data_IF_615839699949
#
_entry.id   IF_615839699949
#
_cell.length_a   1.000
_cell.length_b   1.000
_cell.length_c   1.000
_cell.angle_alpha   90.00
_cell.angle_beta   90.00
_cell.angle_gamma   90.00
#
_symmetry.space_group_name_H-M   'P 1'
#
loop_
_entity.id
_entity.type
_entity.pdbx_description
1 polymer ?
#
# COMPACT_ATOMS: atom_id res chain seq x y z
N UNK A 1 -23.73 13.72 3.75
CA UNK A 1 -24.19 12.26 3.56
C UNK A 1 -23.28 11.43 4.37
N UNK A 2 -23.59 10.67 5.74
CA UNK A 2 -22.98 9.65 6.79
C UNK A 2 -23.48 8.64 6.15
N UNK A 3 -22.77 7.42 6.73
CA UNK A 3 -23.41 6.20 6.68
C UNK A 3 -24.59 6.17 7.58
N UNK A 4 -25.38 5.40 7.16
CA UNK A 4 -26.50 4.85 8.11
C UNK A 4 -26.35 4.36 9.92
N UNK A 5 -26.85 4.74 10.93
CA UNK A 5 -27.05 4.28 12.23
C UNK A 5 -27.09 3.10 11.87
N UNK A 6 -25.61 2.10 12.66
CA UNK A 6 -25.61 0.66 12.55
C UNK A 6 -26.45 0.49 13.83
N UNK A 7 -26.98 -0.89 13.69
CA UNK A 7 -27.61 -1.37 14.83
C UNK A 7 -26.66 -1.80 15.87
N UNK A 8 -26.75 -2.44 16.98
CA UNK A 8 -26.06 -3.16 17.80
C UNK A 8 -25.09 -3.77 17.46
N UNK A 9 -23.79 -3.76 18.23
CA UNK A 9 -22.47 -4.27 17.36
C UNK A 9 -21.60 -4.19 18.42
N UNK A 10 -20.60 -5.18 18.14
CA UNK A 10 -19.33 -5.44 19.34
C UNK A 10 -18.07 -5.54 18.41
N UNK A 11 -17.02 -4.11 18.40
CA UNK A 11 -15.48 -4.65 17.99
C UNK A 11 -14.97 -5.67 18.26
N UNK A 12 -14.60 -6.56 17.15
CA UNK A 12 -14.00 -7.78 17.77
C UNK A 12 -12.33 -7.97 16.85
N UNK A 13 -12.34 -7.21 15.99
CA UNK A 13 -11.33 -7.06 15.13
C UNK A 13 -11.12 -5.58 14.60
N UNK A 14 -9.30 -5.15 14.86
CA UNK A 14 -9.18 -4.48 13.89
C UNK A 14 -7.76 -4.65 12.91
N UNK A 15 -8.44 -3.69 12.07
CA UNK A 15 -7.24 -3.79 11.05
C UNK A 15 -6.82 -2.15 10.34
N UNK A 16 -5.31 -1.92 11.30
CA UNK A 16 -4.72 -0.92 10.71
C UNK A 16 -3.71 -0.65 9.58
N UNK A 17 -3.78 0.12 8.27
CA UNK A 17 -3.11 -0.05 7.52
C UNK A 17 -2.86 1.31 7.09
N UNK A 18 -1.53 1.88 7.40
CA UNK A 18 -1.14 3.25 6.98
C UNK A 18 0.18 2.83 5.62
N UNK A 19 -0.10 3.88 4.77
CA UNK A 19 0.65 4.01 3.63
C UNK A 19 1.60 5.45 3.54
N UNK A 20 2.45 5.60 3.35
CA UNK A 20 3.25 7.12 3.54
C UNK A 20 4.25 7.00 1.95
N UNK A 21 4.06 8.57 1.18
CA UNK A 21 5.22 8.08 0.46
C UNK A 21 5.70 9.42 0.69
N UNK A 22 7.12 9.44 0.59
CA UNK A 22 8.52 10.02 0.67
C UNK A 22 9.45 10.39 -0.42
N UNK A 23 10.14 11.77 -0.85
CA UNK A 23 10.97 11.79 -1.80
C UNK A 23 12.24 11.70 -1.33
N UNK A 24 13.22 10.99 -2.37
CA UNK A 24 14.55 10.47 -1.45
C UNK A 24 15.16 11.64 -2.10
N UNK A 25 16.42 11.92 -1.63
CA UNK A 25 17.50 12.43 -1.28
C UNK A 25 18.19 12.15 -3.06
N UNK A 26 18.16 11.14 -3.85
CA UNK A 26 18.47 10.42 -4.98
C UNK A 26 17.42 10.58 -6.08
N UNK A 27 16.36 11.99 -5.83
CA UNK A 27 15.29 11.93 -6.71
C UNK A 27 14.44 10.63 -6.80
N UNK A 28 14.95 9.98 -6.16
CA UNK A 28 13.56 8.88 -6.62
C UNK A 28 12.50 8.61 -5.23
N UNK A 29 11.40 7.85 -5.16
CA UNK A 29 10.71 8.52 -3.80
C UNK A 29 10.39 6.24 -3.63
N UNK A 30 10.46 6.79 -1.70
CA UNK A 30 10.04 5.50 -1.46
C UNK A 30 8.78 5.81 -0.68
N UNK A 31 7.93 4.36 -1.38
CA UNK A 31 6.61 4.08 -0.69
C UNK A 31 6.55 3.19 0.72
N UNK A 32 6.27 3.57 1.60
CA UNK A 32 6.11 3.09 2.53
C UNK A 32 4.73 2.13 3.60
N UNK A 33 4.68 0.96 3.92
CA UNK A 33 3.18 0.66 4.08
C UNK A 33 3.37 -0.44 5.82
N UNK A 34 2.85 -0.47 6.53
CA UNK A 34 2.62 -0.89 7.66
C UNK A 34 1.08 -1.66 8.06
N UNK A 35 0.48 -2.92 8.38
CA UNK A 35 -0.14 -3.30 8.66
C UNK A 35 -0.26 -4.00 10.05
N UNK A 36 -1.29 -3.70 10.63
CA UNK A 36 -0.89 -3.80 12.07
C UNK A 36 -3.21 -4.40 12.64
N UNK A 37 -2.89 -5.74 12.66
CA UNK A 37 -4.04 -7.00 12.92
C UNK A 37 -4.32 -6.93 14.38
N UNK A 38 -4.98 -6.86 15.10
CA UNK A 38 -5.30 -7.19 16.64
C UNK A 38 -7.08 -7.61 17.59
N UNK A 39 -6.95 -7.62 18.18
CA UNK A 39 -8.07 -8.35 18.60
C UNK A 39 -8.56 -7.72 20.03
N UNK A 40 -10.01 -7.44 19.96
CA UNK A 40 -10.53 -6.63 21.50
C UNK A 40 -10.54 -7.98 22.50
N UNK A 41 -9.89 -8.78 22.36
CA UNK A 41 -10.35 -9.94 23.51
C UNK A 41 -8.75 -11.09 23.61
N UNK A 42 -9.08 -11.77 24.49
CA UNK A 42 -7.46 -12.37 24.74
C UNK A 42 -7.89 -13.71 23.89
N UNK A 43 -6.54 -14.21 23.18
CA UNK A 43 -6.75 -15.65 22.36
C UNK A 43 -5.73 -16.77 22.74
N UNK A 44 -6.18 -18.09 22.55
CA UNK A 44 -4.82 -18.97 22.26
C UNK A 44 -4.40 -18.95 21.13
N UNK A 45 -3.29 -19.11 20.93
CA UNK A 45 -1.74 -19.12 19.77
C UNK A 45 -1.13 -20.25 19.87
N UNK A 46 -1.13 -21.28 19.28
CA UNK A 46 -0.16 -22.33 19.15
C UNK A 46 1.09 -21.95 19.16
N UNK A 47 1.77 -20.47 18.88
CA UNK A 47 3.16 -20.19 18.71
C UNK A 47 2.73 -19.26 19.87
N UNK A 48 2.47 -18.44 20.73
CA UNK A 48 2.55 -17.42 21.02
C UNK A 48 1.83 -17.84 22.52
N UNK A 49 1.35 -18.73 23.07
CA UNK A 49 0.88 -19.06 24.28
C UNK A 49 -0.88 -18.10 24.03
N UNK A 50 -1.19 -16.86 24.55
CA UNK A 50 -2.22 -15.93 25.05
C UNK A 50 -1.97 -15.03 24.54
N UNK A 51 -2.38 -14.65 23.24
CA UNK A 51 -1.94 -13.18 22.90
C UNK A 51 -3.36 -12.08 23.56
N UNK A 52 -2.66 -11.33 24.10
CA UNK A 52 -3.81 -10.51 24.90
C UNK A 52 -4.03 -9.26 23.71
N UNK A 53 -5.62 -8.88 24.75
CA UNK A 53 -6.49 -8.08 23.65
C UNK A 53 -5.44 -6.50 22.94
N UNK A 54 -6.21 -6.30 22.37
CA UNK A 54 -5.47 -5.16 21.76
C UNK A 54 -3.98 -5.59 21.30
N UNK A 55 -3.15 -6.36 21.48
CA UNK A 55 -2.40 -7.02 20.99
C UNK A 55 -1.69 -7.17 19.65
N UNK A 56 -0.21 -6.84 18.76
CA UNK A 56 -0.25 -7.37 17.90
C UNK A 56 -0.04 -8.81 17.32
N UNK A 57 -1.22 -9.36 16.40
CA UNK A 57 -0.81 -10.71 16.18
C UNK A 57 -0.41 -11.18 14.77
N UNK A 58 -0.72 -9.83 13.78
CA UNK A 58 0.09 -9.81 12.66
C UNK A 58 0.46 -8.20 12.79
N UNK A 59 1.70 -8.14 12.53
CA UNK A 59 2.46 -6.73 12.23
C UNK A 59 3.64 -6.81 11.23
N UNK A 60 3.32 -6.14 9.96
CA UNK A 60 4.36 -6.27 8.81
C UNK A 60 4.34 -4.80 8.24
N UNK A 61 5.78 -4.61 7.88
CA UNK A 61 6.42 -3.56 7.04
C UNK A 61 6.84 -3.55 5.40
N UNK A 62 6.39 -2.67 4.57
CA UNK A 62 7.31 -3.46 3.23
C UNK A 62 7.73 -1.60 2.83
N UNK A 63 8.39 -1.87 2.50
CA UNK A 63 8.81 -0.39 1.50
C UNK A 63 9.13 -0.95 -0.08
N UNK A 64 8.54 -0.15 -0.79
CA UNK A 64 9.16 0.19 -2.13
C UNK A 64 9.84 1.21 -2.60
N UNK A 65 10.86 1.06 -3.04
CA UNK A 65 11.60 2.37 -3.66
C UNK A 65 10.99 2.19 -5.35
N UNK A 66 10.75 3.70 -6.32
CA UNK A 66 10.54 3.83 -7.32
C UNK A 66 10.50 4.82 -7.85
N UNK A 67 11.02 4.90 -9.14
CA UNK A 67 11.50 6.06 -10.01
C UNK A 67 10.02 6.90 -10.28
N UNK A 68 10.62 7.97 -11.28
CA UNK A 68 9.68 8.62 -11.72
C UNK A 68 8.47 7.94 -12.76
N UNK A 69 8.60 6.93 -13.44
CA UNK A 69 8.31 5.97 -14.42
C UNK A 69 7.38 4.76 -13.85
N UNK A 70 7.32 4.83 -11.88
CA UNK A 70 6.16 3.88 -11.26
C UNK A 70 6.91 2.96 -11.47
N UNK A 71 8.47 2.77 -11.82
CA UNK A 71 8.84 1.33 -11.68
C UNK A 71 9.45 1.35 -10.01
N UNK A 72 9.61 -0.34 -9.53
CA UNK A 72 10.10 -0.79 -8.59
C UNK A 72 11.24 -1.13 -8.41
N UNK A 73 12.15 -0.16 -8.01
CA UNK A 73 13.82 -0.11 -7.99
C UNK A 73 14.26 -1.08 -6.89
N UNK A 74 13.97 -0.93 -5.82
CA UNK A 74 13.99 -1.99 -4.14
C UNK A 74 12.57 -2.03 -3.70
N UNK A 75 12.69 -3.06 -2.94
CA UNK A 75 11.68 -3.23 -2.07
C UNK A 75 12.58 -4.69 -0.98
N UNK A 76 11.84 -4.19 0.04
CA UNK A 76 12.24 -4.67 1.43
C UNK A 76 10.94 -4.78 2.54
N UNK A 77 10.79 -6.21 3.26
CA UNK A 77 9.72 -6.63 4.14
C UNK A 77 9.97 -6.98 5.37
N UNK A 78 9.73 -6.62 6.27
CA UNK A 78 9.74 -7.44 7.39
C UNK A 78 8.21 -7.86 7.65
N UNK A 79 8.07 -9.13 8.43
CA UNK A 79 7.26 -9.88 9.34
C UNK A 79 7.42 -9.15 10.98
N UNK A 80 6.94 -8.48 11.66
CA UNK A 80 7.38 -8.11 13.25
C UNK A 80 6.57 -9.31 14.18
N UNK A 81 5.54 -8.91 13.70
CA UNK A 81 4.50 -10.49 14.55
C UNK A 81 3.44 -10.90 13.30
N UNK A 82 3.73 -12.35 13.09
CA UNK A 82 2.55 -13.03 13.14
C UNK A 82 2.88 -14.77 13.60
N UNK A 83 0.89 -15.48 13.15
CA UNK A 83 0.57 -16.21 14.14
C UNK A 83 1.62 -17.05 14.19
N UNK A 84 2.33 -17.96 12.77
CA UNK A 84 3.40 -18.74 13.07
C UNK A 84 4.11 -18.57 12.70
N UNK A 85 5.62 -19.36 13.19
CA UNK A 85 7.37 -19.17 13.00
C UNK A 85 7.16 -19.43 11.87
N UNK A 86 6.88 -19.62 10.71
CA UNK A 86 6.82 -19.34 9.13
C UNK A 86 6.58 -18.13 8.91
N UNK A 87 5.91 -17.54 9.44
CA UNK A 87 5.23 -15.96 8.65
C UNK A 87 6.40 -15.23 8.54
N UNK A 88 7.87 -14.98 9.55
CA UNK A 88 8.76 -14.11 8.73
C UNK A 88 9.55 -14.79 7.14
N UNK A 89 9.28 -15.81 6.51
CA UNK A 89 9.66 -16.20 5.49
C UNK A 89 8.88 -16.18 4.73
N UNK A 90 7.53 -15.32 4.56
CA UNK A 90 6.87 -14.60 3.56
C UNK A 90 7.17 -13.26 3.03
N UNK A 91 8.38 -12.73 4.04
CA UNK A 91 8.51 -11.56 3.64
C UNK A 91 9.87 -11.91 2.55
N UNK A 92 10.66 -13.25 2.21
CA UNK A 92 12.17 -13.50 1.84
C UNK A 92 11.93 -13.31 0.34
N UNK A 93 10.54 -13.33 -0.30
CA UNK A 93 10.32 -12.97 -1.66
C UNK A 93 10.12 -11.54 -2.28
N UNK A 94 10.24 -10.84 -1.47
CA UNK A 94 9.42 -9.23 -1.73
C UNK A 94 10.12 -8.75 -2.64
N UNK A 95 11.67 -9.08 -3.24
CA UNK A 95 12.58 -8.62 -4.36
C UNK A 95 12.29 -8.39 -5.34
N UNK A 96 11.30 -10.16 -5.35
CA UNK A 96 10.65 -10.28 -6.94
C UNK A 96 9.87 -9.22 -7.40
N UNK A 97 9.27 -8.19 -6.91
CA UNK A 97 8.71 -6.78 -7.32
C UNK A 97 9.68 -6.18 -7.80
N UNK A 98 11.15 -6.22 -7.92
CA UNK A 98 11.91 -5.25 -8.45
C UNK A 98 11.31 -5.13 -9.99
N UNK A 99 11.34 -4.54 -10.84
CA UNK A 99 11.70 -4.20 -12.20
C UNK A 99 10.06 -4.17 -12.79
N UNK A 100 9.26 -4.56 -11.48
CA UNK A 100 7.56 -4.49 -11.69
C UNK A 100 7.54 -2.79 -12.13
N UNK A 101 5.98 -2.71 -13.01
CA UNK A 101 5.67 -0.98 -13.11
C UNK A 101 4.51 -1.31 -12.53
N UNK A 102 4.35 -0.60 -11.61
CA UNK A 102 2.88 0.36 -11.07
C UNK A 102 1.98 1.01 -11.98
N UNK A 103 0.63 0.26 -11.96
CA UNK A 103 -0.16 0.22 -13.28
C UNK A 103 -1.23 -0.72 -13.53
N UNK A 104 -1.23 -0.72 -14.85
CA UNK A 104 -2.40 -1.57 -14.66
C UNK A 104 -1.97 -2.79 -14.69
N UNK A 105 -2.99 -3.69 -14.42
CA UNK A 105 -2.20 -4.79 -14.28
C UNK A 105 -1.23 -5.47 -12.98
N UNK A 106 -1.40 -4.37 -12.31
CA UNK A 106 0.04 -4.71 -11.13
C UNK A 106 -0.57 -5.22 -10.14
N UNK A 107 -2.13 -5.43 -9.49
CA UNK A 107 -2.52 -6.91 -8.67
C UNK A 107 -2.16 -8.13 -9.23
N UNK A 108 -2.12 -8.52 -10.62
CA UNK A 108 -2.04 -9.73 -11.04
C UNK A 108 -0.05 -9.87 -11.47
N UNK A 109 0.11 -9.06 -11.51
CA UNK A 109 1.66 -8.91 -11.83
C UNK A 109 2.26 -9.39 -10.23
N UNK A 110 1.94 -8.75 -9.42
CA UNK A 110 2.26 -8.95 -7.66
C UNK A 110 1.55 -10.52 -7.53
N UNK A 111 0.58 -10.83 -7.17
CA UNK A 111 0.09 -12.24 -7.12
C UNK A 111 0.93 -13.22 -7.72
N UNK A 112 1.62 -12.91 -8.84
CA UNK A 112 2.36 -13.80 -9.64
C UNK A 112 3.88 -14.18 -9.18
N UNK A 113 4.45 -12.79 -8.82
CA UNK A 113 5.74 -12.66 -8.15
C UNK A 113 6.04 -13.21 -6.88
N UNK A 114 4.85 -12.32 -5.51
CA UNK A 114 5.10 -13.05 -4.34
C UNK A 114 3.77 -13.23 -3.57
N UNK A 115 3.26 -13.91 -4.37
CA UNK A 115 1.72 -14.12 -4.07
C UNK A 115 1.55 -15.79 -3.61
N UNK A 116 0.65 -16.67 -3.42
CA UNK A 116 0.29 -17.93 -3.17
C UNK A 116 1.23 -18.62 -1.97
N UNK A 117 1.44 -19.82 -2.23
CA UNK A 117 2.22 -20.78 -1.17
C UNK A 117 3.71 -20.08 -0.65
N UNK A 118 4.53 -19.23 -1.04
CA UNK A 118 5.56 -19.38 -1.38
C UNK A 118 5.68 -17.36 -0.26
N UNK A 119 4.57 -16.85 -0.39
CA UNK A 119 4.39 -15.60 -0.26
C UNK A 119 3.61 -15.20 1.36
N UNK A 120 3.37 -14.44 1.56
CA UNK A 120 2.21 -13.41 2.31
C UNK A 120 1.07 -12.99 1.91
N UNK A 121 0.12 -13.18 2.49
CA UNK A 121 -1.08 -12.77 1.75
C UNK A 121 -1.13 -11.19 2.16
N UNK A 122 -0.37 -11.01 3.61
CA UNK A 122 -0.73 -9.83 3.88
C UNK A 122 -0.01 -8.77 3.51
N UNK A 123 1.52 -9.11 2.82
CA UNK A 123 2.31 -8.43 2.21
C UNK A 123 2.05 -8.20 0.62
N UNK A 124 1.14 -9.23 0.28
CA UNK A 124 0.27 -8.94 -0.79
C UNK A 124 -0.40 -8.21 -0.98
N UNK A 125 -1.44 -7.84 -0.11
CA UNK A 125 -2.67 -7.43 0.09
C UNK A 125 -1.74 -5.56 0.64
N UNK A 126 -1.28 -5.43 0.90
CA UNK A 126 -0.37 -3.93 1.46
C UNK A 126 0.07 -3.43 0.11
N UNK A 127 0.59 -4.04 -1.13
CA UNK A 127 0.84 -3.64 -2.35
C UNK A 127 -0.48 -2.54 -3.33
N UNK A 128 -1.67 -3.20 -2.80
CA UNK A 128 -2.70 -2.35 -3.46
C UNK A 128 -2.83 -0.38 -3.00
N UNK A 129 -3.41 -0.91 -1.73
CA UNK A 129 -2.95 0.66 -1.11
C UNK A 129 -1.40 1.42 -1.35
N UNK A 130 -0.43 0.58 -1.14
CA UNK A 130 0.73 1.45 -1.82
C UNK A 130 0.62 1.87 -3.00
N UNK A 131 0.24 1.41 -4.21
CA UNK A 131 0.01 1.34 -5.52
C UNK A 131 -0.44 2.92 -5.59
N UNK A 132 -1.50 2.77 -5.27
CA UNK A 132 -2.56 4.57 -4.68
C UNK A 132 -1.52 5.13 -4.50
N UNK A 133 -0.92 5.03 -3.29
CA UNK A 133 0.28 5.98 -2.70
C UNK A 133 1.22 6.40 -3.30
N UNK A 134 2.05 5.47 -4.13
CA UNK A 134 2.88 5.95 -4.76
C UNK A 134 2.28 7.27 -6.41
N UNK A 135 0.99 6.53 -7.12
CA UNK A 135 0.34 7.41 -7.67
C UNK A 135 0.69 9.22 -7.14
N UNK A 136 -0.14 9.10 -5.88
CA UNK A 136 -0.49 10.42 -4.99
C UNK A 136 0.94 10.88 -4.76
N UNK A 137 1.69 10.54 -4.38
CA UNK A 137 3.22 11.02 -4.14
C UNK A 137 3.81 11.67 -5.03
N UNK A 138 3.74 10.31 -6.46
CA UNK A 138 4.70 11.21 -7.48
C UNK A 138 4.24 12.55 -8.18
N UNK A 139 2.49 12.05 -8.74
CA UNK A 139 1.81 12.97 -9.33
C UNK A 139 2.03 14.15 -8.52
N UNK A 140 1.70 14.08 -7.16
CA UNK A 140 1.63 15.24 -7.02
C UNK A 140 3.14 16.42 -6.51
N UNK A 141 4.15 15.62 -6.65
CA UNK A 141 5.58 16.13 -6.51
C UNK A 141 5.59 16.91 -8.02
N UNK A 142 5.82 15.82 -8.76
CA UNK A 142 5.47 16.46 -10.45
C UNK A 142 4.55 17.92 -11.05
N UNK A 143 3.60 17.70 -10.20
CA UNK A 143 2.31 19.06 -10.29
C UNK A 143 3.40 20.17 -9.49
N UNK A 144 3.59 19.95 -8.40
CA UNK A 144 4.31 20.93 -7.11
C UNK A 144 5.73 21.40 -8.26
N UNK A 145 6.61 20.69 -8.60
CA UNK A 145 7.82 21.25 -9.28
C UNK A 145 7.62 22.12 -10.62
N UNK A 146 6.22 21.27 -11.58
CA UNK A 146 5.53 22.34 -12.55
C UNK A 146 4.92 23.83 -12.49
N UNK A 147 4.22 23.75 -11.59
CA UNK A 147 3.97 24.90 -11.07
C UNK A 147 5.29 26.18 -10.05
N UNK A 148 6.13 25.14 -9.61
CA UNK A 148 7.08 26.01 -9.13
C UNK A 148 8.19 26.63 -10.41
N UNK A 149 8.10 25.95 -11.59
CA UNK A 149 8.77 26.71 -12.62
C UNK A 149 7.96 27.66 -13.65
N UNK A 150 6.64 27.72 -13.67
CA UNK A 150 6.08 28.50 -14.53
C UNK A 150 5.91 29.42 -13.84
N UNK A 151 5.79 30.16 -12.60
CA UNK A 151 5.82 30.97 -11.65
C UNK A 151 4.28 31.88 -12.13
N UNK A 152 3.03 31.09 -12.45
CA UNK A 152 1.97 30.70 -12.93
C UNK A 152 1.14 30.53 -11.87
N UNK A 153 0.00 31.45 -11.67
CA UNK A 153 -1.15 30.84 -10.68
C UNK A 153 -2.26 29.99 -11.26
N UNK A 154 -2.22 29.43 -12.78
CA UNK A 154 -2.92 28.52 -13.45
C UNK A 154 -2.17 27.33 -13.25
N UNK A 155 -3.02 26.28 -12.60
CA UNK A 155 -3.10 25.06 -12.19
C UNK A 155 -3.12 24.43 -13.67
N UNK A 156 -1.95 23.17 -13.73
CA UNK A 156 -1.92 22.84 -14.90
C UNK A 156 -3.52 21.95 -14.89
N UNK A 157 -4.10 21.49 -15.78
CA UNK A 157 -5.21 20.97 -15.95
C UNK A 157 -5.12 19.50 -15.34
N UNK A 158 -5.31 19.17 -14.46
CA UNK A 158 -5.12 17.37 -13.79
C UNK A 158 -5.59 16.56 -14.77
N UNK A 159 -6.91 17.02 -15.03
CA UNK A 159 -7.74 16.83 -16.01
C UNK A 159 -7.33 15.75 -17.44
N UNK A 160 -5.94 16.48 -17.60
CA UNK A 160 -5.26 15.90 -18.82
C UNK A 160 -4.41 14.69 -18.92
N UNK A 161 -3.92 14.19 -17.75
CA UNK A 161 -3.12 12.91 -17.50
C UNK A 161 -4.06 11.69 -17.92
N UNK A 162 -3.66 11.54 -19.09
CA UNK A 162 -4.04 10.09 -20.35
C UNK A 162 -3.95 9.02 -19.35
N UNK A 163 -2.79 8.84 -18.43
CA UNK A 163 -3.22 7.71 -17.83
C UNK A 163 -4.44 7.78 -16.60
N UNK A 164 -4.75 8.32 -16.11
CA UNK A 164 -6.01 8.40 -15.43
C UNK A 164 -7.28 8.27 -15.81
N UNK A 165 -7.23 8.85 -17.42
CA UNK A 165 -8.24 7.97 -18.41
C UNK A 165 -8.84 7.13 -17.56
N UNK A 166 -10.55 7.12 -17.31
CA UNK A 166 -11.55 5.99 -17.14
C UNK A 166 -10.95 5.09 -15.54
N UNK A 167 -10.12 5.39 -14.86
CA UNK A 167 -9.40 4.71 -13.96
C UNK A 167 -11.01 5.60 -12.44
N UNK A 168 -11.27 6.49 -12.80
CA UNK A 168 -12.74 6.51 -11.95
C UNK A 168 -13.41 7.04 -12.09
N UNK A 169 -14.69 7.47 -11.27
CA UNK A 169 -15.54 8.71 -12.02
C UNK A 169 -14.97 10.18 -12.20
N UNK A 170 -14.19 10.22 -11.23
CA UNK A 170 -13.77 11.82 -11.55
C UNK A 170 -12.74 12.04 -13.09
N UNK A 171 -12.21 10.84 -13.39
CA UNK A 171 -11.63 10.63 -14.76
C UNK A 171 -12.59 10.18 -15.73
N UNK A 172 -13.70 9.59 -15.73
CA UNK A 172 -14.51 9.63 -16.43
C UNK A 172 -14.77 9.87 -17.93
N UNK A 173 -14.52 9.41 -19.19
CA UNK A 173 -14.75 10.55 -20.36
C UNK A 173 -15.71 10.19 -20.84
N UNK A 174 -17.01 9.64 -20.60
CA UNK A 174 -18.20 9.56 -20.82
C UNK A 174 -19.04 9.94 -19.52
N UNK A 175 -20.35 10.77 -19.97
CA UNK A 175 -21.10 10.95 -18.82
C UNK A 175 -21.92 10.10 -18.28
N UNK A 176 -22.09 9.57 -17.24
CA UNK A 176 -22.52 8.04 -16.53
C UNK A 176 -23.88 8.39 -16.18
#
# INVERSE_FOLDING_TARGET
MGLAIPVDRQLVHNRKIQCQGFIRADGNFDIEAELIDSKTYDFPSDTHGVVKSDSPYHHMKIRLTVDLNLTVLDAAAVTLTGPYHICPKGAGNITNLIGLKIGPGWKRRVQTAIGGPTGCTHLTELTGPMATTAYQTIGGEISRQQRAATASDNLPDTHQNDSLKNTCIAYAQTEI
#
